data_IF_786096653797
#
_entry.id   IF_786096653797
#
_cell.length_a   1.000
_cell.length_b   1.000
_cell.length_c   1.000
_cell.angle_alpha   90.00
_cell.angle_beta   90.00
_cell.angle_gamma   90.00
#
_symmetry.space_group_name_H-M   'P 1'
#
loop_
_entity.id
_entity.type
_entity.pdbx_description
1 polymer ?
#
# COMPACT_ATOMS: atom_id res chain seq x y z
N UNK A 1 20.51 4.45 -10.39
CA UNK A 1 19.33 3.77 -9.06
C UNK A 1 19.20 4.28 -8.69
N UNK A 2 18.11 3.61 -8.17
CA UNK A 2 17.16 4.13 -7.17
C UNK A 2 17.81 3.67 -5.27
N UNK A 3 17.49 4.97 -5.22
CA UNK A 3 17.88 4.58 -3.59
C UNK A 3 16.13 4.35 -2.99
N UNK A 4 16.27 3.23 -2.43
CA UNK A 4 15.13 2.59 -1.92
C UNK A 4 14.84 3.00 -0.45
N UNK A 5 13.23 3.41 -0.05
CA UNK A 5 13.03 3.97 1.04
C UNK A 5 11.96 2.49 1.77
N UNK A 6 12.53 1.83 2.27
CA UNK A 6 11.37 0.48 3.06
C UNK A 6 10.67 1.48 4.80
N UNK A 7 9.58 1.00 4.69
CA UNK A 7 8.59 0.74 5.44
C UNK A 7 7.45 0.46 6.09
N UNK A 8 6.66 0.86 6.50
CA UNK A 8 5.64 0.06 6.55
C UNK A 8 4.32 1.25 6.49
N UNK A 9 3.15 0.55 5.97
CA UNK A 9 1.97 1.85 5.34
C UNK A 9 0.62 1.02 5.83
N UNK A 10 -0.04 1.82 6.67
CA UNK A 10 -1.43 1.33 7.47
C UNK A 10 -2.83 1.74 6.34
N UNK A 11 -3.29 1.26 6.15
CA UNK A 11 -4.61 1.40 6.03
C UNK A 11 -5.45 1.19 6.54
N UNK A 12 -6.44 2.18 6.51
CA UNK A 12 -7.88 1.93 7.54
C UNK A 12 -9.18 2.56 6.74
N UNK A 13 -10.28 1.48 6.95
CA UNK A 13 -11.29 2.01 6.41
C UNK A 13 -12.37 1.07 6.14
N UNK A 14 -13.03 1.52 5.66
CA UNK A 14 -14.65 0.49 5.78
C UNK A 14 -14.61 -0.45 4.64
N UNK A 15 -14.90 -1.99 5.13
CA UNK A 15 -14.63 -3.17 4.23
C UNK A 15 -14.92 -2.90 2.89
N UNK A 16 -16.22 -2.29 2.39
CA UNK A 16 -16.60 -2.13 1.06
C UNK A 16 -15.11 -1.46 0.12
N UNK A 17 -14.50 -0.17 1.10
CA UNK A 17 -13.55 0.75 0.12
C UNK A 17 -12.22 0.19 0.22
N UNK A 18 -11.67 -0.83 1.77
CA UNK A 18 -10.36 -1.50 1.77
C UNK A 18 -10.76 -2.93 0.24
N UNK A 19 -11.58 -3.37 0.08
CA UNK A 19 -11.74 -4.38 -0.83
C UNK A 19 -11.72 -3.72 -2.19
N UNK A 20 -12.04 -2.65 -2.40
CA UNK A 20 -11.63 -1.77 -3.75
C UNK A 20 -11.01 -1.27 -4.13
N UNK A 21 -9.76 -0.68 -3.16
CA UNK A 21 -8.37 -0.64 -2.50
C UNK A 21 -7.46 -1.57 -3.17
N UNK A 22 -7.88 -3.40 -2.81
CA UNK A 22 -6.60 -4.07 -3.11
C UNK A 22 -7.40 -4.79 -4.32
N UNK A 23 -8.31 -4.46 -5.14
CA UNK A 23 -8.71 -4.98 -6.42
C UNK A 23 -8.60 -4.05 -7.43
N UNK A 24 -8.04 -2.84 -6.75
CA UNK A 24 -8.02 -1.77 -8.39
C UNK A 24 -6.76 -1.05 -8.00
N UNK A 25 -6.49 -0.61 -6.90
CA UNK A 25 -5.57 0.19 -6.78
C UNK A 25 -4.01 -0.55 -6.42
N UNK A 26 -3.80 -1.51 -6.22
CA UNK A 26 -2.92 -2.99 -6.10
C UNK A 26 -3.00 -3.78 -7.25
N UNK A 27 -1.72 -3.65 -7.83
CA UNK A 27 -1.83 -4.42 -9.57
C UNK A 27 -0.92 -5.29 -9.24
N UNK A 28 -0.76 -6.49 -9.83
CA UNK A 28 0.35 -7.58 -9.73
C UNK A 28 1.40 -7.56 -10.56
N UNK A 29 2.34 -7.50 -10.31
CA UNK A 29 3.78 -7.01 -11.33
C UNK A 29 4.57 -7.70 -11.71
N UNK A 30 5.45 -8.55 -12.67
CA UNK A 30 6.73 -9.42 -12.98
C UNK A 30 7.70 -8.79 -12.55
N UNK A 31 9.16 -9.08 -12.36
CA UNK A 31 10.52 -8.77 -12.22
C UNK A 31 11.03 -7.36 -12.43
N UNK A 32 10.13 -7.34 -14.16
CA UNK A 32 10.42 -5.58 -14.89
C UNK A 32 9.58 -4.93 -14.26
N UNK A 33 8.29 -4.94 -13.72
CA UNK A 33 7.68 -3.67 -13.16
C UNK A 33 6.47 -4.10 -14.41
N UNK A 34 6.50 -5.13 -15.18
CA UNK A 34 5.18 -5.13 -16.15
C UNK A 34 3.80 -5.18 -15.20
N UNK A 35 2.92 -4.48 -15.59
CA UNK A 35 1.47 -5.17 -15.12
C UNK A 35 1.16 -6.43 -15.34
N UNK A 36 0.27 -7.32 -14.86
CA UNK A 36 0.21 -8.49 -15.03
C UNK A 36 -1.38 -8.37 -15.26
N UNK A 37 -1.95 -9.56 -15.49
CA UNK A 37 -3.24 -9.59 -15.62
C UNK A 37 -4.33 -9.58 -13.85
N UNK A 38 -4.98 -8.85 -13.77
CA UNK A 38 -5.68 -8.55 -12.69
C UNK A 38 -6.58 -9.47 -11.82
N UNK A 39 -6.54 -10.59 -12.59
CA UNK A 39 -7.37 -12.24 -11.92
C UNK A 39 -6.56 -12.89 -11.59
N UNK A 40 -4.56 -12.51 -11.36
CA UNK A 40 -4.10 -13.07 -10.80
C UNK A 40 -3.94 -12.81 -9.62
N UNK A 41 -4.85 -11.66 -8.72
CA UNK A 41 -5.42 -11.48 -6.94
C UNK A 41 -6.31 -12.13 -6.74
N UNK A 42 -6.43 -13.09 -5.87
CA UNK A 42 -7.23 -13.50 -5.74
C UNK A 42 -7.83 -12.99 -4.26
N UNK A 43 -8.87 -12.42 -3.79
CA UNK A 43 -9.16 -12.13 -2.62
C UNK A 43 -10.62 -12.85 -2.16
N UNK A 44 -10.63 -13.02 -0.60
CA UNK A 44 -11.32 -14.09 -0.32
C UNK A 44 -11.68 -13.66 1.25
N UNK A 45 -12.93 -14.17 1.53
CA UNK A 45 -13.41 -13.21 2.98
C UNK A 45 -13.99 -14.74 3.72
N UNK A 46 -13.45 -14.60 4.79
CA UNK A 46 -13.98 -15.52 6.20
C UNK A 46 -14.46 -14.93 7.43
N UNK A 47 -14.31 -15.47 8.48
CA UNK A 47 -14.58 -15.04 9.37
C UNK A 47 -13.69 -14.07 10.03
N UNK A 48 -12.54 -14.44 9.56
CA UNK A 48 -11.24 -13.62 10.31
C UNK A 48 -10.81 -12.10 9.72
N UNK A 49 -11.65 -11.70 8.44
CA UNK A 49 -11.69 -10.49 7.28
C UNK A 49 -11.09 -10.79 6.34
N UNK A 50 -10.52 -10.20 5.53
CA UNK A 50 -10.02 -10.15 4.57
C UNK A 50 -8.72 -10.97 3.55
N UNK A 51 -8.49 -11.72 2.50
CA UNK A 51 -6.90 -12.70 2.52
C UNK A 51 -7.00 -11.87 1.24
N UNK A 52 -6.04 -11.16 0.51
CA UNK A 52 -4.94 -11.55 -0.71
C UNK A 52 -4.12 -12.41 -1.28
N UNK A 53 -4.16 -12.67 -1.92
CA UNK A 53 -3.02 -13.63 -2.70
C UNK A 53 -2.48 -13.32 -4.29
N UNK A 54 -1.75 -13.41 -4.62
CA UNK A 54 -1.49 -13.34 -6.14
C UNK A 54 -0.97 -14.82 -6.20
N UNK A 55 -2.53 -15.17 -7.19
CA UNK A 55 -1.90 -16.80 -7.85
C UNK A 55 -1.21 -16.44 -9.36
N UNK A 56 0.19 -16.65 -8.94
CA UNK A 56 1.66 -16.63 -10.06
C UNK A 56 2.37 -18.23 -10.09
N UNK A 57 2.73 -18.35 -10.80
CA UNK A 57 3.65 -19.61 -10.88
C UNK A 57 5.31 -19.52 -11.10
N UNK A 58 4.95 -17.80 -11.52
CA UNK A 58 6.48 -17.30 -11.57
C UNK A 58 6.33 -16.07 -10.06
N UNK A 59 7.87 -15.44 -9.94
CA UNK A 59 7.75 -14.84 -9.25
C UNK A 59 7.13 -13.23 -9.53
N UNK A 60 6.17 -13.13 -8.70
CA UNK A 60 5.42 -11.52 -9.33
C UNK A 60 5.31 -11.16 -7.79
N UNK A 61 5.31 -10.03 -8.02
CA UNK A 61 5.02 -9.05 -6.81
C UNK A 61 3.84 -7.87 -6.77
N UNK A 62 3.54 -7.45 -5.57
CA UNK A 62 2.12 -6.35 -6.13
C UNK A 62 3.23 -4.91 -5.93
N UNK A 63 1.86 -4.18 -6.64
CA UNK A 63 2.30 -2.63 -6.95
C UNK A 63 1.90 -1.94 -6.32
N UNK A 64 1.79 -0.35 -6.19
CA UNK A 64 0.55 0.46 -5.79
C UNK A 64 0.99 1.23 -6.87
N UNK A 65 -0.30 1.59 -7.54
CA UNK A 65 -0.17 2.42 -8.52
C UNK A 65 0.13 4.02 -8.27
N UNK A 66 1.43 4.38 -8.33
CA UNK A 66 2.33 5.62 -7.92
C UNK A 66 2.87 5.80 -9.06
N UNK A 67 3.50 7.20 -9.25
CA UNK A 67 4.11 8.00 -10.20
C UNK A 67 5.27 7.03 -9.95
N UNK A 68 5.99 7.37 -9.27
CA UNK A 68 7.14 6.54 -8.44
C UNK A 68 7.18 4.72 -8.15
N UNK A 69 8.18 4.57 -8.34
CA UNK A 69 8.07 2.97 -8.05
C UNK A 69 7.64 2.48 -7.02
N UNK A 70 6.34 1.89 -6.50
CA UNK A 70 6.19 2.08 -5.15
C UNK A 70 5.53 0.40 -5.02
N UNK A 71 6.20 -0.48 -4.50
CA UNK A 71 5.85 -1.83 -4.42
C UNK A 71 5.46 -2.43 -2.62
N UNK A 72 4.41 -3.39 -2.86
CA UNK A 72 4.35 -3.69 -1.48
C UNK A 72 5.05 -5.23 -1.60
N UNK A 73 5.62 -5.84 -0.26
CA UNK A 73 6.90 -6.41 -0.07
C UNK A 73 6.41 -7.71 0.50
N UNK A 74 5.05 -8.04 -0.14
CA UNK A 74 4.29 -9.38 0.35
C UNK A 74 3.25 -10.02 -0.67
N UNK A 75 3.24 -10.93 -0.98
CA UNK A 75 2.26 -11.69 -2.27
C UNK A 75 1.26 -12.28 -1.47
N UNK A 76 1.04 -12.32 -0.06
CA UNK A 76 -0.12 -12.28 0.77
C UNK A 76 -0.12 -11.15 1.64
N UNK A 77 -1.73 -10.62 1.80
CA UNK A 77 -2.46 -9.58 2.35
C UNK A 77 -3.17 -9.85 3.06
N UNK A 78 -3.43 -9.96 4.75
CA UNK A 78 -4.45 -10.14 5.54
C UNK A 78 -5.00 -8.71 6.12
N UNK A 79 -6.40 -8.80 5.92
CA UNK A 79 -6.75 -7.14 6.27
C UNK A 79 -7.72 -7.92 7.59
N UNK A 80 -7.57 -7.30 9.00
CA UNK A 80 -8.32 -7.65 10.09
C UNK A 80 -9.38 -6.73 9.93
N UNK A 81 -10.36 -7.53 10.30
CA UNK A 81 -11.88 -6.43 11.16
C UNK A 81 -12.05 -6.17 11.92
N UNK A 82 -12.72 -5.27 12.66
CA UNK A 82 -12.60 -4.75 13.63
C UNK A 82 -14.32 -4.74 14.20
N UNK A 83 -14.62 -4.74 15.21
CA UNK A 83 -16.38 -4.60 15.68
C UNK A 83 -17.33 -3.77 15.21
N UNK A 84 -17.21 -2.71 13.70
CA UNK A 84 -17.51 -1.49 13.73
C UNK A 84 -17.75 -1.35 12.29
N UNK A 85 -16.94 -2.54 11.45
CA UNK A 85 -17.40 -2.47 10.31
C UNK A 85 -16.24 -2.10 9.28
N UNK A 86 -15.25 -1.63 10.23
CA UNK A 86 -13.66 -0.66 10.48
C UNK A 86 -12.86 -2.18 9.79
N UNK A 87 -11.88 -1.94 8.93
CA UNK A 87 -11.16 -2.70 8.79
C UNK A 87 -9.58 -2.03 8.47
N UNK A 88 -8.53 -2.71 9.00
CA UNK A 88 -6.70 -2.06 9.25
C UNK A 88 -6.09 -3.31 8.49
N UNK A 89 -5.01 -3.13 7.91
CA UNK A 89 -4.28 -3.65 7.60
C UNK A 89 -2.58 -2.68 7.31
N UNK A 90 -1.78 -3.69 7.61
CA UNK A 90 -0.58 -2.91 8.10
C UNK A 90 0.30 -3.95 6.73
N UNK A 91 1.02 -3.15 5.75
CA UNK A 91 1.85 -3.37 4.54
C UNK A 91 3.34 -2.75 4.69
N UNK A 92 4.50 -4.25 4.49
CA UNK A 92 5.25 -3.75 4.17
C UNK A 92 5.73 -3.07 2.56
N UNK A 93 6.27 -1.90 2.75
CA UNK A 93 6.58 -1.40 1.73
C UNK A 93 7.73 -0.70 0.80
N UNK A 94 7.96 -0.69 -0.14
CA UNK A 94 9.08 -0.07 -0.82
C UNK A 94 8.86 1.19 -1.61
N UNK A 95 9.62 2.05 -1.67
CA UNK A 95 9.55 2.67 -2.38
C UNK A 95 10.92 3.73 -3.60
N UNK A 96 10.67 3.69 -4.48
CA UNK A 96 11.68 4.10 -5.07
C UNK A 96 11.98 5.98 -4.47
N UNK A 97 13.36 6.10 -4.51
CA UNK A 97 13.90 7.62 -4.07
C UNK A 97 12.94 8.16 -2.99
N UNK A 98 11.76 8.00 -2.61
CA UNK A 98 10.69 8.88 -1.47
C UNK A 98 9.72 8.39 -1.68
N UNK A 99 8.88 9.07 -0.86
CA UNK A 99 6.97 8.18 -1.04
C UNK A 99 6.75 9.69 -1.18
N UNK A 100 6.16 9.78 -2.18
CA UNK A 100 4.73 10.99 -2.61
C UNK A 100 3.47 11.36 -2.30
N UNK A 101 4.03 12.14 -1.03
CA UNK A 101 2.42 12.44 -0.10
C UNK A 101 1.44 12.48 -1.32
N UNK A 102 1.55 13.39 -2.14
CA UNK A 102 0.69 13.81 -3.07
C UNK A 102 -0.22 12.45 -3.69
N UNK A 103 0.40 12.09 -3.93
CA UNK A 103 0.21 10.46 -5.17
C UNK A 103 -0.87 9.57 -3.68
N UNK A 104 -0.69 9.51 -2.35
CA UNK A 104 -1.15 8.87 -1.39
C UNK A 104 -2.16 9.65 -1.32
N UNK A 105 -1.98 10.58 -1.38
CA UNK A 105 -3.30 11.80 -0.47
C UNK A 105 -4.38 11.43 -1.61
N UNK A 106 -4.20 11.36 -3.06
CA UNK A 106 -5.07 11.33 -4.14
C UNK A 106 -5.91 9.84 -3.86
N UNK A 107 -4.86 8.41 -3.79
CA UNK A 107 -5.60 7.56 -3.25
C UNK A 107 -6.34 6.99 -2.25
N UNK A 108 -6.06 7.99 -1.20
CA UNK A 108 -6.80 7.85 -0.08
C UNK A 108 -8.29 8.95 -0.52
N UNK A 109 -8.55 9.44 -0.91
CA UNK A 109 -9.73 10.44 -1.47
C UNK A 109 -9.81 9.42 -2.32
N UNK A 110 -9.92 8.55 -3.32
CA UNK A 110 -10.14 7.82 -4.51
C UNK A 110 -10.99 6.68 -3.90
N UNK A 111 -10.27 6.34 -2.89
CA UNK A 111 -10.87 4.64 -2.58
C UNK A 111 -11.39 5.03 -1.16
N UNK A 112 -11.65 6.51 -0.40
CA UNK A 112 -12.50 6.77 1.06
C UNK A 112 -12.00 6.00 1.75
N UNK A 113 -10.58 6.21 2.37
CA UNK A 113 -9.66 5.11 3.26
C UNK A 113 -8.32 6.70 3.71
N UNK A 114 -8.11 5.90 4.86
CA UNK A 114 -6.87 6.42 5.62
C UNK A 114 -6.13 6.18 5.05
N UNK A 115 -4.29 6.45 5.01
CA UNK A 115 -3.11 5.65 4.75
C UNK A 115 -2.23 6.55 5.55
N UNK A 116 -1.52 6.15 6.39
CA UNK A 116 -0.45 6.29 6.87
C UNK A 116 1.18 5.65 6.83
N UNK A 117 2.04 5.96 6.42
CA UNK A 117 3.45 5.53 6.00
C UNK A 117 4.40 6.25 6.95
N UNK A 118 5.13 4.90 7.53
CA UNK A 118 6.46 5.53 7.85
C UNK A 118 7.46 4.47 7.19
N UNK A 119 8.87 5.35 6.33
CA UNK A 119 9.68 5.02 5.57
C UNK A 119 11.09 5.62 5.90
N UNK A 120 12.15 4.56 5.64
CA UNK A 120 13.34 5.00 5.80
C UNK A 120 14.51 4.85 4.92
N UNK A 121 15.07 5.87 4.41
CA UNK A 121 16.12 5.36 3.20
C UNK A 121 16.92 4.09 3.57
N UNK A 122 17.57 3.55 2.18
CA UNK A 122 18.41 2.43 2.50
C UNK A 122 20.06 2.82 3.36
N UNK A 123 20.29 4.35 3.16
CA UNK A 123 21.20 4.59 3.73
C UNK A 123 20.90 4.77 5.37
N UNK A 124 19.84 4.81 5.48
CA UNK A 124 19.40 5.18 6.82
C UNK A 124 19.59 6.76 7.48
N UNK A 125 19.67 7.54 6.55
CA UNK A 125 19.96 9.29 6.33
C UNK A 125 18.79 9.71 6.60
N UNK A 126 17.35 9.76 6.26
CA UNK A 126 15.99 10.20 6.59
C UNK A 126 14.79 8.98 6.52
N UNK A 127 13.93 9.25 7.49
CA UNK A 127 12.89 8.80 7.56
C UNK A 127 11.75 10.29 7.54
N UNK A 128 10.26 8.99 6.50
CA UNK A 128 9.52 9.79 6.11
C UNK A 128 8.64 9.74 6.68
N UNK A 129 7.50 10.58 7.40
CA UNK A 129 6.37 9.82 8.60
C UNK A 129 5.24 10.95 7.17
N UNK A 130 4.58 10.08 6.81
CA UNK A 130 3.05 10.66 6.09
C UNK A 130 1.95 10.01 6.86
N UNK A 131 1.01 11.17 6.56
CA UNK A 131 -0.75 10.51 7.19
C UNK A 131 -1.81 11.07 6.20
N UNK A 132 -2.41 10.58 5.51
CA UNK A 132 -2.89 11.34 4.68
C UNK A 132 -4.99 10.68 5.09
N UNK A 133 -5.98 11.52 5.36
CA UNK A 133 -7.02 10.73 5.51
C UNK A 133 -7.95 10.49 4.08
N UNK A 134 -9.36 10.34 4.86
CA UNK A 134 -9.48 9.69 3.85
C UNK A 134 -10.64 10.58 2.62
N UNK A 135 -10.54 11.86 3.29
CA UNK A 135 -10.80 12.62 2.00
C UNK A 135 -9.70 13.76 1.91
N UNK A 136 -8.50 13.12 1.52
CA UNK A 136 -7.44 13.21 1.17
C UNK A 136 -6.71 14.58 1.54
N UNK A 137 -6.67 14.93 3.11
CA UNK A 137 -6.30 15.69 3.42
C UNK A 137 -5.07 15.33 4.07
N UNK A 138 -3.90 16.19 3.82
CA UNK A 138 -2.27 15.69 4.48
C UNK A 138 -2.43 15.90 5.90
N UNK A 139 -2.48 14.96 6.69
CA UNK A 139 -2.45 15.24 8.27
C UNK A 139 -0.74 15.43 9.02
N UNK A 140 0.05 14.75 8.10
CA UNK A 140 1.29 14.49 8.54
C UNK A 140 2.12 14.54 7.47
N UNK A 141 3.47 15.12 7.09
CA UNK A 141 4.39 15.41 5.96
C UNK A 141 5.61 15.67 6.75
N UNK A 142 6.14 14.55 7.40
CA UNK A 142 7.20 15.05 7.59
C UNK A 142 8.62 14.26 7.32
N UNK A 143 9.72 15.10 7.25
CA UNK A 143 11.54 14.47 6.80
C UNK A 143 11.90 14.59 8.03
N UNK A 144 12.48 13.61 8.83
CA UNK A 144 13.71 13.32 9.76
C UNK A 144 14.98 13.22 9.48
N UNK A 145 16.25 14.16 9.09
CA UNK A 145 17.33 13.98 8.77
C UNK A 145 18.01 13.10 9.27
N UNK A 146 19.11 12.56 9.32
CA UNK A 146 20.06 12.29 10.80
C UNK A 146 21.77 12.61 10.20
#
# INVERSE_FOLDING_TARGET
MANWCYGKMTVSGRKENIKNFLLTAVKPVDRTGEILDQNLLNLTEDELGLHLNVNSKDKSYLSLNTNNRGFIDSTYIKVLSDKDNDYSLLLDVKFANYVDTNVLSEIAKQYNIDISVQATEETNESTQTIAVNKAGKIMIDDIIER
#
